data_IF_383267383228
#
_entry.id   IF_383267383228
#
_cell.length_a   1.000
_cell.length_b   1.000
_cell.length_c   1.000
_cell.angle_alpha   90.00
_cell.angle_beta   90.00
_cell.angle_gamma   90.00
#
_symmetry.space_group_name_H-M   'P 1'
#
loop_
_entity.id
_entity.type
_entity.pdbx_description
1 polymer ?
#
# COMPACT_ATOMS: atom_id res chain seq x y z
N UNK A 1 -6.67 12.01 18.11
CA UNK A 1 -6.99 11.25 16.66
C UNK A 1 -7.53 9.82 16.81
N UNK A 2 -8.86 9.68 16.12
CA UNK A 2 -9.34 8.18 16.32
C UNK A 2 -8.44 7.46 15.09
N UNK A 3 -7.08 6.12 15.85
CA UNK A 3 -5.94 5.47 15.08
C UNK A 3 -6.85 4.64 14.44
N UNK A 4 -7.68 5.11 12.82
CA UNK A 4 -8.12 3.45 12.54
C UNK A 4 -6.92 2.51 12.11
N UNK A 5 -6.72 1.61 12.90
CA UNK A 5 -5.98 0.07 12.82
C UNK A 5 -6.89 -0.45 12.05
N UNK A 6 -6.15 -1.25 10.92
CA UNK A 6 -6.95 -2.29 10.18
C UNK A 6 -7.57 -3.15 10.72
N UNK A 7 -8.84 -3.64 10.55
CA UNK A 7 -9.46 -4.65 10.98
C UNK A 7 -8.12 -6.41 11.37
N UNK A 8 -8.11 -6.77 12.31
CA UNK A 8 -7.36 -8.00 12.59
C UNK A 8 -7.78 -8.58 11.03
N UNK A 9 -8.74 -8.58 10.74
CA UNK A 9 -9.31 -9.95 9.63
C UNK A 9 -9.00 -9.26 8.26
N UNK A 10 -8.72 -7.68 7.76
CA UNK A 10 -8.23 -7.79 6.34
C UNK A 10 -6.49 -7.65 6.89
N UNK A 11 -5.50 -7.54 7.92
CA UNK A 11 -4.25 -8.05 8.33
C UNK A 11 -4.15 -9.32 7.73
N UNK A 12 -5.05 -10.34 8.36
CA UNK A 12 -5.13 -12.01 7.78
C UNK A 12 -5.00 -12.04 6.94
N UNK A 13 -6.23 -11.14 5.89
CA UNK A 13 -6.13 -11.44 4.49
C UNK A 13 -5.20 -11.01 3.80
N UNK A 14 -4.36 -10.07 4.13
CA UNK A 14 -3.38 -9.24 3.56
C UNK A 14 -2.33 -10.41 3.83
N UNK A 15 -1.65 -11.16 5.09
CA UNK A 15 -1.05 -11.84 5.10
C UNK A 15 -0.93 -13.54 4.77
N UNK A 16 -2.40 -14.02 4.04
CA UNK A 16 -2.52 -15.03 3.39
C UNK A 16 -1.97 -14.79 1.78
N UNK A 17 -2.79 -13.63 1.15
CA UNK A 17 -2.11 -13.29 -0.13
C UNK A 17 -0.77 -13.20 -0.29
N UNK A 18 0.37 -12.30 0.50
CA UNK A 18 1.38 -12.36 0.64
C UNK A 18 2.31 -13.48 1.23
N UNK A 19 1.24 -14.65 1.66
CA UNK A 19 2.31 -15.64 1.95
C UNK A 19 2.99 -15.52 3.11
N UNK A 20 2.77 -14.86 3.94
CA UNK A 20 3.45 -14.11 5.13
C UNK A 20 2.98 -13.39 6.50
N UNK A 21 3.50 -13.84 7.42
CA UNK A 21 3.12 -12.26 8.66
C UNK A 21 2.63 -11.18 8.23
N UNK A 22 1.77 -10.19 8.70
CA UNK A 22 2.08 -9.01 8.64
C UNK A 22 2.22 -8.08 10.11
N UNK A 23 3.53 -8.10 10.28
CA UNK A 23 3.49 -7.51 11.88
C UNK A 23 3.27 -6.01 11.98
N UNK A 24 3.07 -5.45 13.20
CA UNK A 24 2.70 -4.26 13.25
C UNK A 24 3.51 -3.24 13.19
N UNK A 25 4.76 -3.71 13.18
CA UNK A 25 6.23 -2.62 13.09
C UNK A 25 5.69 -1.95 11.36
N UNK A 26 5.19 -2.86 10.71
CA UNK A 26 4.83 -1.79 8.99
C UNK A 26 3.94 -1.06 9.12
N UNK A 27 2.99 -1.11 10.03
CA UNK A 27 2.07 0.35 10.79
C UNK A 27 2.83 1.45 10.41
N UNK A 28 2.49 2.42 9.43
CA UNK A 28 2.83 3.81 9.35
C UNK A 28 4.69 3.67 9.31
N UNK A 29 5.25 2.90 8.78
CA UNK A 29 6.65 2.42 8.49
C UNK A 29 7.28 2.98 7.62
N UNK A 30 6.57 3.70 6.56
CA UNK A 30 7.05 4.43 5.14
C UNK A 30 6.50 5.86 5.62
N UNK A 31 7.25 7.10 5.21
CA UNK A 31 6.48 8.45 5.20
C UNK A 31 5.91 8.84 3.97
N UNK A 32 6.22 8.73 3.02
CA UNK A 32 5.79 8.93 2.02
C UNK A 32 5.97 8.40 0.61
N UNK A 33 5.25 7.65 -0.49
CA UNK A 33 4.94 7.39 -1.71
C UNK A 33 6.36 6.88 -2.11
N UNK A 34 7.64 8.04 -1.83
CA UNK A 34 8.91 7.29 -2.44
C UNK A 34 9.69 6.43 -1.50
N UNK A 35 9.01 6.12 -0.50
CA UNK A 35 9.99 5.07 0.39
C UNK A 35 9.43 3.81 -0.19
N UNK A 36 8.78 3.93 -0.95
CA UNK A 36 8.21 2.26 -1.36
C UNK A 36 9.39 1.63 -2.24
N UNK A 37 9.89 0.23 -1.85
CA UNK A 37 11.07 -0.34 -2.59
C UNK A 37 10.18 -1.18 -3.71
N UNK A 38 10.79 -1.74 -4.76
CA UNK A 38 10.94 -2.69 -5.65
C UNK A 38 9.81 -3.95 -4.93
N UNK A 39 10.50 -4.44 -3.77
CA UNK A 39 9.64 -5.52 -2.92
C UNK A 39 8.12 -5.06 -2.58
N UNK A 40 7.83 -3.86 -2.27
CA UNK A 40 6.72 -3.01 -1.56
C UNK A 40 5.57 -3.01 -3.14
N UNK A 41 6.36 -2.65 -3.80
CA UNK A 41 5.43 -2.67 -5.49
C UNK A 41 5.42 -4.30 -5.64
N UNK A 42 5.98 -5.12 -5.61
CA UNK A 42 5.54 -6.63 -5.84
C UNK A 42 4.66 -6.79 -4.92
N UNK A 43 4.78 -6.43 -3.64
CA UNK A 43 3.58 -7.20 -2.75
C UNK A 43 2.19 -6.33 -2.94
N UNK A 44 2.33 -4.85 -4.03
CA UNK A 44 0.96 -4.56 -3.95
C UNK A 44 0.72 -5.21 -5.07
N UNK A 45 1.51 -5.51 -6.38
CA UNK A 45 0.65 -6.24 -7.31
C UNK A 45 0.17 -7.49 -7.18
N UNK A 46 0.61 -8.19 -6.63
CA UNK A 46 0.14 -9.65 -6.25
C UNK A 46 -1.14 -9.09 -5.48
N UNK A 47 -1.09 -8.19 -4.26
CA UNK A 47 -2.25 -8.02 -3.42
C UNK A 47 -3.55 -7.49 -4.40
N UNK A 48 -2.91 -6.72 -5.88
CA UNK A 48 -4.28 -6.11 -6.82
C UNK A 48 -4.53 -7.18 -7.03
N UNK A 49 -3.79 -7.97 -7.86
CA UNK A 49 -4.42 -8.98 -8.52
C UNK A 49 -5.22 -10.05 -8.17
N UNK A 50 -5.20 -9.95 -6.65
CA UNK A 50 -6.72 -10.92 -5.80
C UNK A 50 -7.55 -10.10 -5.46
N UNK A 51 -7.60 -8.90 -4.96
CA UNK A 51 -8.06 -7.91 -4.45
C UNK A 51 -7.72 -6.44 -4.40
N UNK A 52 -8.13 -5.75 -5.68
CA UNK A 52 -7.32 -3.80 -5.09
C UNK A 52 -7.95 -3.24 -3.66
N UNK A 53 -9.16 -3.69 -2.93
CA UNK A 53 -9.18 -3.08 -2.03
C UNK A 53 -8.36 -3.89 -0.88
N UNK A 54 -7.41 -5.26 -1.19
CA UNK A 54 -6.51 -5.21 -0.46
C UNK A 54 -5.36 -4.38 -0.63
N UNK A 55 -4.94 -4.33 -1.78
CA UNK A 55 -3.93 -3.44 -2.23
C UNK A 55 -4.17 -1.92 -1.46
N UNK A 56 -5.18 -1.59 -2.14
CA UNK A 56 -5.18 0.04 -1.48
C UNK A 56 -5.29 -0.18 0.15
N UNK A 57 -5.73 -0.99 1.18
CA UNK A 57 -5.55 -1.08 2.48
C UNK A 57 -4.30 -1.07 2.88
N UNK A 58 -3.48 -2.37 2.73
CA UNK A 58 -2.16 -2.39 2.53
C UNK A 58 -1.17 -1.00 2.53
N UNK A 59 -0.84 -0.30 1.44
CA UNK A 59 -0.71 0.99 0.68
C UNK A 59 -1.39 1.95 2.15
N UNK A 60 -2.24 2.35 2.45
CA UNK A 60 -2.96 3.17 3.87
C UNK A 60 -2.09 2.19 4.91
N UNK A 61 -2.02 1.08 5.20
CA UNK A 61 -1.63 0.54 6.22
C UNK A 61 0.10 0.71 6.73
N UNK A 62 0.73 1.05 4.97
CA UNK A 62 2.34 1.10 5.66
C UNK A 62 2.46 2.59 5.53
N UNK A 63 1.63 3.51 4.88
CA UNK A 63 1.58 5.36 5.15
C UNK A 63 0.86 5.40 6.40
N UNK A 64 0.56 4.68 7.17
CA UNK A 64 -0.80 5.32 8.76
C UNK A 64 -1.36 6.01 8.22
N UNK A 65 -2.22 5.60 7.13
CA UNK A 65 -3.18 6.63 6.07
C UNK A 65 -2.91 8.34 6.04
N UNK A 66 -1.64 8.42 6.34
CA UNK A 66 -1.42 10.09 5.79
C UNK A 66 -2.01 10.40 4.78
N UNK A 67 -2.43 9.94 4.01
CA UNK A 67 -2.62 10.20 2.07
C UNK A 67 -4.07 9.98 1.77
N UNK A 68 -4.68 10.45 1.38
CA UNK A 68 -6.06 10.54 1.06
C UNK A 68 -6.36 9.56 -0.24
N UNK A 69 -7.55 9.05 0.13
CA UNK A 69 -8.24 7.69 -0.63
C UNK A 69 -7.58 7.66 -2.28
N UNK A 70 -7.63 8.78 -2.66
CA UNK A 70 -7.82 9.04 -4.18
C UNK A 70 -6.56 9.20 -4.64
N UNK A 71 -5.82 9.64 -3.83
CA UNK A 71 -4.23 10.09 -4.20
C UNK A 71 -3.74 8.61 -4.22
N UNK A 72 -3.81 7.55 -3.07
CA UNK A 72 -3.36 5.84 -2.64
C UNK A 72 -3.84 5.26 -4.08
N UNK A 73 -5.41 5.69 -4.72
CA UNK A 73 -5.80 5.10 -5.90
C UNK A 73 -5.23 5.29 -6.83
N UNK A 74 -5.23 6.85 -7.23
CA UNK A 74 -3.71 7.08 -8.47
C UNK A 74 -2.88 6.77 -8.53
N UNK A 75 -2.09 6.55 -6.97
CA UNK A 75 -0.38 5.80 -7.33
C UNK A 75 -0.71 4.36 -7.42
N UNK A 76 -1.73 3.00 -6.50
CA UNK A 76 -2.13 1.93 -7.31
C UNK A 76 -2.21 1.69 -9.24
N UNK A 77 -2.94 2.59 -9.25
CA UNK A 77 -3.67 2.38 -11.04
C UNK A 77 -1.94 3.37 -11.72
N UNK A 78 -1.08 4.01 -11.37
CA UNK A 78 -0.14 5.00 -11.85
C UNK A 78 1.02 3.92 -12.02
N UNK A 79 1.70 3.14 -10.61
CA UNK A 79 2.89 3.23 -10.57
C UNK A 79 2.76 1.67 -10.73
N UNK A 80 1.55 0.59 -10.25
CA UNK A 80 1.62 -0.11 -9.42
C UNK A 80 1.18 -1.62 -11.04
N UNK A 81 -0.19 -0.49 -12.01
CA UNK A 81 -0.94 -1.09 -12.49
C UNK A 81 0.02 -0.74 -14.17
N UNK A 82 0.05 0.35 -14.34
CA UNK A 82 0.65 1.11 -15.29
C UNK A 82 2.41 0.83 -15.65
N UNK A 83 3.07 0.79 -14.55
CA UNK A 83 4.24 0.58 -14.58
C UNK A 83 4.92 1.69 -14.33
N UNK A 84 4.54 3.31 -14.00
CA UNK A 84 5.20 4.69 -14.16
C UNK A 84 6.33 4.43 -12.77
N UNK A 85 7.31 5.07 -13.00
CA UNK A 85 8.02 4.67 -11.61
C UNK A 85 7.79 5.51 -10.51
N UNK A 86 7.76 5.64 -9.12
CA UNK A 86 7.62 5.92 -7.85
C UNK A 86 8.52 7.10 -8.30
N UNK A 87 9.46 7.84 -8.83
CA UNK A 87 10.10 8.82 -9.42
C UNK A 87 9.73 9.69 -10.31
N UNK A 88 9.16 9.06 -11.06
CA UNK A 88 8.59 9.95 -11.86
C UNK A 88 7.19 10.31 -11.56
N UNK A 89 6.23 9.40 -10.52
CA UNK A 89 4.88 9.68 -10.15
C UNK A 89 4.93 11.01 -9.06
N UNK A 90 6.09 11.01 -8.65
CA UNK A 90 6.29 12.28 -7.24
C UNK A 90 6.54 13.30 -7.43
N UNK A 91 6.88 13.51 -9.46
CA UNK A 91 7.48 14.89 -10.15
C UNK A 91 5.79 16.02 -9.87
N UNK A 92 6.12 16.84 -9.30
CA UNK A 92 5.28 18.07 -9.01
C UNK A 92 4.41 18.13 -10.77
N UNK A 93 3.42 17.62 -10.47
CA UNK A 93 2.19 18.05 -11.60
C UNK A 93 1.92 19.50 -11.77
#
# INVERSE_FOLDING_TARGET
>A
MNKVVLSAETIRKIGMVLGRNIPQSEEGNIESFEGFSEADLNDFRLLESRSGVLAVSYIRYRLEKKEDLDIVVSFLASVVLQGISVQEWVKPR
#
